data_IF_579846580124
#
_entry.id   IF_579846580124
#
_cell.length_a   1.000
_cell.length_b   1.000
_cell.length_c   1.000
_cell.angle_alpha   90.00
_cell.angle_beta   90.00
_cell.angle_gamma   90.00
#
_symmetry.space_group_name_H-M   'P 1'
#
loop_
_entity.id
_entity.type
_entity.pdbx_description
1 polymer ?
#
# COMPACT_ATOMS: atom_id res chain seq x y z
N UNK A 1 18.36 2.75 12.36
CA UNK A 1 19.51 2.08 11.33
C UNK A 1 20.12 3.79 10.80
N UNK A 2 19.39 4.45 10.34
CA UNK A 2 20.33 6.25 9.68
C UNK A 2 21.19 5.91 9.97
N UNK A 3 21.84 6.33 11.66
CA UNK A 3 22.58 7.11 12.17
C UNK A 3 24.31 6.38 12.03
N UNK A 4 23.80 4.49 11.99
CA UNK A 4 24.77 3.61 11.97
C UNK A 4 25.31 3.27 10.42
N UNK A 5 23.97 3.33 9.98
CA UNK A 5 24.40 3.41 8.37
C UNK A 5 25.52 4.60 7.76
N UNK A 6 24.99 5.96 8.59
CA UNK A 6 25.98 7.01 7.83
C UNK A 6 27.61 6.41 8.43
N UNK A 7 27.65 6.02 9.70
CA UNK A 7 29.17 5.93 10.38
C UNK A 7 29.92 4.75 9.17
N UNK A 8 28.67 3.92 8.63
CA UNK A 8 29.59 2.57 8.04
C UNK A 8 29.56 3.10 6.67
N UNK A 9 28.72 3.97 6.03
CA UNK A 9 29.18 4.59 4.53
C UNK A 9 30.29 5.87 4.88
N UNK A 10 30.40 6.51 5.29
CA UNK A 10 31.38 7.48 6.03
C UNK A 10 33.14 6.69 6.33
N UNK A 11 32.91 5.75 6.67
CA UNK A 11 34.25 4.81 7.51
C UNK A 11 34.69 3.86 6.12
N UNK A 12 33.41 3.23 5.00
CA UNK A 12 34.01 2.37 4.34
C UNK A 12 34.50 3.65 3.01
N UNK A 13 33.89 4.60 2.92
CA UNK A 13 34.48 5.89 1.68
C UNK A 13 36.01 6.43 2.15
N UNK A 14 35.66 6.18 3.60
CA UNK A 14 37.52 6.79 4.30
C UNK A 14 38.29 5.64 4.25
N UNK A 15 37.79 4.43 4.27
CA UNK A 15 39.05 3.34 4.40
C UNK A 15 39.15 2.80 2.83
N UNK A 16 38.28 3.32 1.48
CA UNK A 16 38.54 2.75 0.22
C UNK A 16 37.56 1.39 -0.21
N UNK A 17 36.72 0.69 0.70
CA UNK A 17 36.50 -0.32 0.69
C UNK A 17 35.12 -0.53 0.24
N UNK A 18 35.52 -1.06 -1.16
CA UNK A 18 34.45 -1.79 -2.02
C UNK A 18 33.31 -2.40 -1.91
N UNK A 19 33.59 -3.25 -0.85
CA UNK A 19 32.41 -4.64 -0.81
C UNK A 19 32.33 -5.05 0.71
N UNK A 20 31.13 -4.65 1.70
CA UNK A 20 30.89 -4.77 3.14
C UNK A 20 29.98 -5.68 3.08
N UNK A 21 29.93 -6.61 3.93
CA UNK A 21 28.65 -7.23 4.50
C UNK A 21 28.87 -6.57 6.20
N UNK A 22 27.64 -6.50 6.57
CA UNK A 22 27.23 -6.19 7.92
C UNK A 22 26.67 -7.24 8.44
N UNK A 23 26.49 -7.70 9.70
CA UNK A 23 26.08 -8.33 10.56
C UNK A 23 24.92 -7.42 11.58
N UNK A 24 23.76 -7.11 11.73
CA UNK A 24 23.02 -5.85 11.95
C UNK A 24 21.59 -6.49 12.95
N UNK A 25 21.61 -6.14 14.00
CA UNK A 25 20.86 -7.04 14.93
C UNK A 25 19.59 -5.43 15.46
N UNK A 26 18.01 -5.36 14.77
CA UNK A 26 17.37 -3.97 15.71
C UNK A 26 16.40 -4.54 15.52
N UNK A 27 15.68 -5.70 16.69
CA UNK A 27 14.76 -6.14 17.34
C UNK A 27 13.56 -5.31 17.25
N UNK A 28 13.35 -4.23 18.05
CA UNK A 28 12.86 -3.12 17.65
C UNK A 28 12.22 -2.42 16.38
N UNK A 29 13.10 -2.30 15.59
CA UNK A 29 12.71 -1.56 14.07
C UNK A 29 12.22 -2.63 13.18
N UNK A 30 12.41 -3.87 13.53
CA UNK A 30 11.76 -5.67 12.87
C UNK A 30 10.37 -5.81 13.22
N UNK A 31 10.03 -5.59 14.50
CA UNK A 31 8.97 -5.42 14.79
C UNK A 31 7.78 -4.54 15.15
N UNK A 32 8.15 -3.03 14.50
CA UNK A 32 7.57 -1.94 13.90
C UNK A 32 7.36 -2.51 12.67
N UNK A 33 8.27 -2.90 11.58
CA UNK A 33 7.66 -2.91 10.38
C UNK A 33 6.96 -4.52 9.84
N UNK A 34 7.30 -5.37 10.72
CA UNK A 34 6.18 -6.32 11.01
C UNK A 34 4.65 -6.18 10.79
N UNK A 35 4.67 -4.85 12.05
CA UNK A 35 3.30 -4.27 12.12
C UNK A 35 2.70 -3.78 11.39
N UNK A 36 3.49 -2.87 10.66
CA UNK A 36 3.37 -1.99 9.39
C UNK A 36 2.58 -2.96 8.36
N UNK A 37 3.40 -4.03 8.01
CA UNK A 37 3.44 -4.93 7.17
C UNK A 37 1.82 -5.47 6.85
N UNK A 38 1.61 -5.82 8.43
CA UNK A 38 0.23 -6.24 8.43
C UNK A 38 -0.92 -5.57 8.06
N UNK A 39 -0.74 -3.98 9.07
CA UNK A 39 -1.65 -3.00 8.60
C UNK A 39 -1.79 -2.84 7.13
N UNK A 40 -0.36 -3.15 6.38
CA UNK A 40 -0.89 -2.83 5.00
C UNK A 40 -1.24 -3.64 4.06
N UNK A 41 -1.36 -5.38 4.62
CA UNK A 41 -2.21 -6.10 4.42
C UNK A 41 -4.39 -5.72 4.31
N UNK A 42 -4.29 -5.65 5.59
CA UNK A 42 -5.46 -4.82 5.98
C UNK A 42 -6.11 -4.15 5.07
N UNK A 43 -5.75 -2.86 4.92
CA UNK A 43 -5.77 -1.59 4.31
C UNK A 43 -6.04 -1.87 2.21
N UNK A 44 -4.95 -3.07 2.11
CA UNK A 44 -5.17 -3.77 0.72
C UNK A 44 -6.16 -4.58 0.69
N UNK A 45 -7.01 -5.45 1.55
CA UNK A 45 -8.05 -6.16 1.55
C UNK A 45 -9.29 -5.17 1.75
N UNK A 46 -9.27 -3.84 2.50
CA UNK A 46 -10.29 -2.80 2.72
C UNK A 46 -10.36 -2.28 1.26
N UNK A 47 -9.17 -1.90 0.49
CA UNK A 47 -9.60 -1.36 -1.07
C UNK A 47 -10.11 -2.47 -1.91
N UNK A 48 -9.94 -3.46 -1.92
CA UNK A 48 -10.51 -4.14 -2.83
C UNK A 48 -12.35 -4.47 -2.24
N UNK A 49 -12.28 -4.56 -0.97
CA UNK A 49 -13.58 -4.25 -0.84
C UNK A 49 -14.52 -3.53 -1.01
N UNK A 50 -13.84 -1.90 -1.23
CA UNK A 50 -14.46 -0.66 -1.61
C UNK A 50 -14.39 -0.68 -3.43
N UNK A 51 -13.40 -1.67 -3.88
CA UNK A 51 -13.36 -1.27 -5.31
C UNK A 51 -14.67 -2.05 -5.67
N UNK A 52 -14.84 -3.11 -5.17
CA UNK A 52 -16.28 -4.28 -5.82
C UNK A 52 -17.52 -3.68 -5.58
N UNK A 53 -17.37 -2.59 -4.30
CA UNK A 53 -18.94 -2.37 -4.02
C UNK A 53 -19.38 -0.95 -4.77
N UNK A 54 -17.73 -0.16 -4.99
CA UNK A 54 -18.45 1.35 -6.30
C UNK A 54 -18.55 0.92 -7.96
N UNK A 55 -17.85 -0.42 -8.07
CA UNK A 55 -18.51 -1.17 -9.66
C UNK A 55 -20.01 -1.66 -9.54
N UNK A 56 -20.38 -2.58 -8.16
CA UNK A 56 -21.95 -2.54 -8.28
C UNK A 56 -22.56 -1.17 -8.47
N UNK A 57 -22.28 -0.53 -7.65
CA UNK A 57 -22.77 0.98 -7.20
C UNK A 57 -23.06 1.63 -8.93
N UNK A 58 -21.71 1.77 -9.47
CA UNK A 58 -21.72 2.18 -10.59
C UNK A 58 -22.34 1.34 -11.80
N UNK A 59 -22.42 0.16 -11.78
CA UNK A 59 -23.34 -1.10 -12.72
C UNK A 59 -25.03 -0.24 -12.66
N UNK A 60 -25.27 -0.48 -11.28
CA UNK A 60 -26.92 -0.13 -10.88
C UNK A 60 -27.20 1.82 -11.29
N UNK A 61 -26.25 2.04 -10.88
CA UNK A 61 -26.27 3.98 -11.95
C UNK A 61 -26.78 3.57 -12.99
N UNK A 62 -26.28 3.00 -13.69
CA UNK A 62 -25.93 2.92 -15.48
C UNK A 62 -27.48 2.50 -15.48
N UNK A 63 -27.96 1.33 -14.29
CA UNK A 63 -29.31 0.84 -15.01
C UNK A 63 -30.36 1.66 -14.60
N UNK A 64 -30.08 2.32 -13.54
CA UNK A 64 -31.33 3.23 -13.16
C UNK A 64 -31.30 4.27 -13.55
N UNK A 65 -30.49 5.15 -14.49
CA UNK A 65 -30.55 5.98 -15.79
C UNK A 65 -31.25 5.42 -16.69
N UNK A 66 -31.21 4.18 -17.38
CA UNK A 66 -31.62 3.49 -18.19
C UNK A 66 -33.43 3.93 -18.50
N UNK A 67 -33.67 3.36 -16.82
CA UNK A 67 -34.75 3.09 -16.07
C UNK A 67 -35.20 4.44 -16.40
N UNK A 68 -34.73 5.27 -15.58
CA UNK A 68 -35.25 6.77 -15.33
C UNK A 68 -35.72 7.35 -17.34
N UNK A 69 -34.73 7.52 -17.95
CA UNK A 69 -34.92 7.48 -19.14
C UNK A 69 -36.02 7.23 -20.14
N UNK A 70 -35.90 5.55 -19.98
CA UNK A 70 -37.32 4.84 -20.30
C UNK A 70 -38.89 5.54 -19.87
N UNK A 71 -38.51 5.52 -18.56
CA UNK A 71 -39.99 6.31 -17.57
C UNK A 71 -40.41 7.53 -18.02
N UNK A 72 -39.51 8.77 -18.85
CA UNK A 72 -39.64 9.93 -19.22
C UNK A 72 -39.56 9.58 -20.71
N UNK A 73 -39.71 8.14 -21.18
CA UNK A 73 -39.91 8.78 -22.77
C UNK A 73 -41.57 8.38 -22.81
N UNK A 74 -41.96 7.30 -21.92
CA UNK A 74 -43.57 6.93 -21.45
C UNK A 74 -44.34 8.02 -20.85
N UNK A 75 -43.48 9.05 -20.47
CA UNK A 75 -44.68 9.99 -19.74
C UNK A 75 -44.79 10.06 -18.40
N UNK A 76 -44.57 9.31 -17.65
CA UNK A 76 -44.48 8.08 -16.46
C UNK A 76 -43.62 9.15 -15.30
N UNK A 77 -44.01 10.42 -15.60
CA UNK A 77 -43.49 11.27 -13.81
C UNK A 77 -43.35 10.64 -12.46
N UNK A 78 -44.08 9.60 -12.48
CA UNK A 78 -43.98 9.10 -10.79
C UNK A 78 -42.71 8.27 -11.05
N UNK A 79 -42.92 7.23 -11.82
CA UNK A 79 -41.66 6.39 -11.98
C UNK A 79 -40.21 6.84 -12.38
N UNK A 80 -40.04 8.29 -13.36
CA UNK A 80 -39.45 8.99 -13.29
C UNK A 80 -38.58 9.85 -12.03
N UNK A 81 -39.90 10.56 -11.29
CA UNK A 81 -38.90 11.09 -9.54
C UNK A 81 -38.87 9.95 -8.95
N UNK A 82 -39.02 8.74 -8.75
CA UNK A 82 -38.52 7.47 -7.53
C UNK A 82 -37.22 7.33 -8.34
N UNK A 83 -37.02 7.66 -9.60
CA UNK A 83 -35.57 6.87 -10.09
C UNK A 83 -34.84 7.74 -10.45
N UNK A 84 -35.01 9.02 -10.16
CA UNK A 84 -33.80 9.93 -9.66
C UNK A 84 -33.58 10.41 -7.96
N UNK A 85 -34.61 9.95 -7.63
CA UNK A 85 -34.47 9.97 -5.70
C UNK A 85 -33.31 8.62 -5.51
N UNK A 86 -33.72 7.52 -5.74
CA UNK A 86 -33.22 6.12 -5.68
C UNK A 86 -31.61 6.91 -6.30
N UNK A 87 -31.42 7.13 -7.81
CA UNK A 87 -30.22 8.01 -8.07
C UNK A 87 -29.19 8.47 -7.33
N UNK A 88 -30.05 9.91 -7.13
CA UNK A 88 -29.03 10.92 -6.00
C UNK A 88 -29.03 10.18 -4.54
N UNK A 89 -29.25 9.36 -3.81
CA UNK A 89 -29.15 8.24 -2.82
C UNK A 89 -27.98 7.45 -3.30
N UNK A 90 -27.86 6.91 -4.17
CA UNK A 90 -26.63 6.23 -5.03
C UNK A 90 -25.41 6.88 -4.86
N UNK A 91 -25.76 8.25 -5.69
CA UNK A 91 -24.66 9.03 -6.02
C UNK A 91 -24.04 9.41 -4.30
N UNK A 92 -24.94 9.85 -3.29
CA UNK A 92 -24.36 10.13 -2.27
C UNK A 92 -23.24 9.24 -1.63
N UNK A 93 -24.30 8.09 -1.77
CA UNK A 93 -23.34 6.87 -1.10
C UNK A 93 -22.12 6.49 -1.83
N UNK A 94 -22.05 6.74 -3.23
CA UNK A 94 -20.55 6.66 -3.98
C UNK A 94 -19.79 7.79 -3.47
N UNK A 95 -20.11 8.91 -3.87
CA UNK A 95 -19.30 10.05 -3.01
C UNK A 95 -18.88 9.41 -1.28
N UNK A 96 -19.83 9.05 -0.95
CA UNK A 96 -19.17 8.61 0.43
C UNK A 96 -18.08 7.51 0.66
N UNK A 97 -18.37 6.41 -0.27
CA UNK A 97 -17.21 5.41 -0.47
C UNK A 97 -15.78 5.76 -1.14
N UNK A 98 -16.26 6.56 -2.15
CA UNK A 98 -15.28 7.68 -2.89
C UNK A 98 -13.67 8.05 -1.94
N UNK A 99 -14.41 9.42 -0.89
CA UNK A 99 -13.88 9.85 0.17
C UNK A 99 -13.15 8.65 0.92
N UNK A 100 -13.79 7.66 1.47
CA UNK A 100 -13.13 6.87 2.38
C UNK A 100 -12.26 6.17 1.71
N UNK A 101 -12.08 5.71 0.42
CA UNK A 101 -11.41 5.25 -0.41
C UNK A 101 -10.00 5.72 -0.45
N UNK A 102 -10.31 7.20 -0.79
CA UNK A 102 -9.07 8.13 -0.73
C UNK A 102 -8.65 8.39 0.60
N UNK A 103 -9.15 8.22 1.39
CA UNK A 103 -8.63 8.48 2.71
C UNK A 103 -7.37 6.73 3.19
N UNK A 104 -8.29 5.64 2.67
CA UNK A 104 -7.58 4.53 2.51
C UNK A 104 -6.02 4.70 1.74
N UNK A 105 -6.25 4.98 0.78
CA UNK A 105 -5.19 5.16 -0.25
C UNK A 105 -4.74 6.04 -0.07
N UNK A 106 -4.35 7.00 0.63
CA UNK A 106 -3.34 8.27 1.78
C UNK A 106 -2.67 7.78 3.01
N UNK A 107 -3.25 6.79 3.59
CA UNK A 107 -2.85 5.85 4.74
C UNK A 107 -1.76 4.73 3.92
N UNK A 108 -2.54 3.76 2.85
CA UNK A 108 -1.21 3.12 2.59
C UNK A 108 -0.23 3.28 1.74
N UNK A 109 -0.35 4.58 1.45
CA UNK A 109 0.74 5.21 0.81
C UNK A 109 2.08 5.33 1.61
N UNK A 110 1.16 6.17 2.60
CA UNK A 110 2.09 6.46 3.73
C UNK A 110 2.69 5.17 4.27
N UNK A 111 2.28 4.07 4.53
CA UNK A 111 2.91 2.70 5.19
C UNK A 111 3.70 2.55 4.10
N UNK A 112 3.50 2.52 2.79
CA UNK A 112 4.47 2.05 1.59
C UNK A 112 5.53 3.13 2.15
N UNK A 113 5.53 4.42 2.01
CA UNK A 113 6.29 4.67 2.23
C UNK A 113 7.88 4.58 3.12
N UNK A 114 7.19 4.46 4.26
CA UNK A 114 7.48 3.78 5.49
C UNK A 114 8.67 2.56 5.39
N UNK A 115 7.89 1.64 4.51
CA UNK A 115 8.71 0.41 4.41
C UNK A 115 9.63 0.20 3.36
N UNK A 116 9.26 1.07 2.22
CA UNK A 116 10.43 1.29 0.74
C UNK A 116 11.86 2.11 1.99
N UNK A 117 11.13 3.40 2.91
CA UNK A 117 12.37 4.05 3.48
C UNK A 117 13.06 3.01 4.61
N UNK A 118 12.53 1.82 5.57
CA UNK A 118 13.08 1.44 6.44
C UNK A 118 14.20 0.13 5.10
N UNK A 119 13.53 -0.62 4.10
CA UNK A 119 14.34 -1.21 3.52
C UNK A 119 15.61 -0.10 2.64
N UNK A 120 15.07 0.83 1.92
CA UNK A 120 16.87 1.65 2.02
C UNK A 120 17.63 1.81 3.27
N UNK A 121 16.59 1.92 4.35
CA UNK A 121 18.09 2.08 5.74
C UNK A 121 18.41 0.96 6.11
N UNK A 122 17.92 -0.32 6.29
CA UNK A 122 18.80 -1.72 5.78
C UNK A 122 19.95 -1.83 4.93
N UNK A 123 19.44 -1.57 3.80
CA UNK A 123 20.86 -1.53 2.41
C UNK A 123 21.55 -0.78 2.68
N UNK A 124 21.41 0.73 3.47
CA UNK A 124 22.47 1.31 4.02
C UNK A 124 23.49 1.00 5.19
N UNK A 125 23.15 -0.24 5.29
CA UNK A 125 23.96 -0.82 6.36
C UNK A 125 25.25 -1.26 5.96
N UNK A 126 25.23 -1.72 4.23
CA UNK A 126 26.19 -2.47 3.48
C UNK A 126 26.64 -1.49 2.57
N UNK A 127 27.41 -2.11 1.89
CA UNK A 127 28.68 -1.30 0.84
C UNK A 127 28.46 -1.95 -0.24
N UNK A 128 28.49 -1.16 -1.40
CA UNK A 128 28.69 -2.15 -3.18
C UNK A 128 27.28 -2.86 -3.12
N UNK A 129 28.02 -4.81 -3.71
CA UNK A 129 27.10 -5.47 -4.03
C UNK A 129 26.09 -6.17 -3.04
N UNK A 130 26.57 -6.02 -1.93
CA UNK A 130 25.77 -6.30 -0.75
C UNK A 130 24.27 -5.71 -0.46
N UNK A 131 24.05 -4.31 -0.52
CA UNK A 131 23.24 -3.28 -0.83
C UNK A 131 22.33 -3.72 -1.80
N UNK A 132 22.49 -3.63 -2.93
CA UNK A 132 21.36 -4.30 -3.84
C UNK A 132 21.08 -5.62 -3.67
N UNK A 133 21.65 -6.40 -3.45
CA UNK A 133 21.28 -8.16 -2.62
C UNK A 133 20.08 -7.84 -2.08
N UNK A 134 20.95 -6.93 -0.40
CA UNK A 134 19.56 -6.89 0.41
C UNK A 134 18.43 -6.11 0.07
N UNK A 135 18.41 -5.45 -0.80
CA UNK A 135 17.34 -4.47 -1.06
C UNK A 135 16.45 -5.87 -2.38
N UNK A 136 16.85 -6.36 -3.05
CA UNK A 136 16.26 -7.71 -3.88
C UNK A 136 15.97 -8.17 -2.64
N UNK A 137 16.56 -9.16 -1.94
CA UNK A 137 15.93 -9.70 -1.04
C UNK A 137 14.79 -9.68 -0.45
N UNK A 138 14.78 -8.29 0.17
CA UNK A 138 13.85 -7.78 0.69
C UNK A 138 12.55 -7.49 0.09
N UNK A 139 12.81 -6.99 -1.08
CA UNK A 139 11.57 -6.78 -1.97
C UNK A 139 10.95 -8.71 -2.46
N UNK A 140 11.73 -9.09 -2.60
CA UNK A 140 11.14 -10.57 -2.90
C UNK A 140 10.93 -11.11 -1.58
N UNK A 141 10.84 -10.97 -0.62
CA UNK A 141 9.98 -11.74 0.76
C UNK A 141 9.28 -10.66 1.12
N UNK A 142 9.12 -9.89 1.02
CA UNK A 142 7.85 -8.88 0.61
C UNK A 142 6.70 -9.27 -0.12
N UNK A 143 7.50 -10.00 -1.40
CA UNK A 143 6.24 -10.05 -2.66
C UNK A 143 5.59 -11.37 -2.16
N UNK A 144 6.45 -12.24 -1.18
CA UNK A 144 6.60 -13.16 -1.11
C UNK A 144 5.42 -13.72 0.81
N UNK A 145 5.57 -12.79 0.62
CA UNK A 145 5.10 -12.63 2.52
C UNK A 145 5.57 -13.38 3.55
N UNK A 146 7.07 -13.78 3.53
CA UNK A 146 8.13 -14.42 4.21
C UNK A 146 8.74 -13.21 5.22
N UNK A 147 7.82 -13.17 6.47
CA UNK A 147 8.65 -12.45 7.34
C UNK A 147 9.41 -13.06 7.82
N UNK A 148 9.70 -14.37 8.08
CA UNK A 148 11.12 -15.13 8.78
C UNK A 148 11.81 -14.67 7.82
N UNK A 149 12.30 -15.19 6.15
CA UNK A 149 13.18 -15.01 5.59
C UNK A 149 13.75 -13.06 5.71
N UNK A 150 12.15 -12.17 5.64
CA UNK A 150 12.64 -10.99 5.38
C UNK A 150 13.64 -10.14 7.14
N UNK A 151 13.06 -11.28 8.22
CA UNK A 151 14.27 -11.28 9.25
C UNK A 151 15.51 -11.65 9.23
N UNK A 152 15.91 -12.75 8.25
CA UNK A 152 16.72 -13.18 8.12
C UNK A 152 17.86 -12.03 7.71
N UNK A 153 16.85 -11.85 5.86
CA UNK A 153 17.97 -11.05 5.32
C UNK A 153 18.41 -9.71 5.60
N UNK A 154 17.21 -9.02 6.76
CA UNK A 154 18.17 -8.01 7.22
C UNK A 154 19.21 -8.29 8.30
N UNK A 155 18.73 -9.20 8.94
CA UNK A 155 20.55 -9.76 9.94
C UNK A 155 21.64 -10.03 9.40
N UNK A 156 21.41 -11.02 7.78
CA UNK A 156 22.73 -11.38 7.92
C UNK A 156 22.99 -10.99 6.56
N UNK A 157 21.88 -10.82 5.94
CA UNK A 157 22.41 -10.20 4.34
C UNK A 157 21.93 -11.71 3.39
N UNK A 158 21.59 -12.65 3.73
CA UNK A 158 21.45 -14.21 2.70
C UNK A 158 19.87 -14.99 3.57
#
# INVERSE_FOLDING_TARGET
MDLVGNIIQSLASFLAIQDLQSVVEFPDQIEELKAILIKVDELHAVRERLTAEMADHSNLIRNLVIRAEDSRLMLDMKNMRRGYIELFALNTDLLNGYKIRCTNHEELLKYLKIVNQTIQKAGNLRVGKFKTLVITGCRNSIKTNDFAALTKIIKYGV
#
